data_IF_929172390221
#
_entry.id   IF_929172390221
#
_cell.length_a   1.000
_cell.length_b   1.000
_cell.length_c   1.000
_cell.angle_alpha   90.00
_cell.angle_beta   90.00
_cell.angle_gamma   90.00
#
_symmetry.space_group_name_H-M   'P 1'
#
loop_
_entity.id
_entity.type
_entity.pdbx_description
1 polymer ?
#
# COMPACT_ATOMS: atom_id res chain seq x y z
N UNK A 1 -8.79 -11.11 12.70
CA UNK A 1 -7.43 -11.03 13.02
C UNK A 1 -6.35 -11.07 12.13
N UNK A 2 -6.91 -11.90 11.11
CA UNK A 2 -5.67 -11.97 10.30
C UNK A 2 -5.45 -10.70 9.49
N UNK A 3 -6.67 -9.45 9.48
CA UNK A 3 -6.13 -8.10 8.69
C UNK A 3 -5.62 -7.86 9.96
N UNK A 4 -5.21 -7.30 11.28
CA UNK A 4 -4.24 -7.02 11.72
C UNK A 4 -2.72 -7.82 12.29
N UNK A 5 -2.59 -8.85 11.07
CA UNK A 5 -1.28 -9.78 10.91
C UNK A 5 -0.94 -8.86 9.28
N UNK A 6 -1.97 -8.64 8.78
CA UNK A 6 -1.77 -8.09 7.28
C UNK A 6 -1.52 -6.61 7.44
N UNK A 7 -1.79 -5.21 8.05
CA UNK A 7 -1.63 -4.54 8.54
C UNK A 7 0.03 -4.47 9.14
N UNK A 8 0.34 -4.99 10.09
CA UNK A 8 1.48 -5.20 10.90
C UNK A 8 2.65 -5.68 9.70
N UNK A 9 2.56 -6.58 9.23
CA UNK A 9 3.40 -7.18 7.68
C UNK A 9 3.81 -6.19 6.73
N UNK A 10 2.58 -5.67 6.32
CA UNK A 10 2.73 -4.33 5.21
C UNK A 10 3.30 -3.33 6.03
N UNK A 11 2.66 -2.64 6.72
CA UNK A 11 3.49 -1.92 7.37
C UNK A 11 5.00 -2.05 7.75
N UNK A 12 5.59 -2.84 7.65
CA UNK A 12 7.04 -3.68 8.52
C UNK A 12 7.88 -3.25 6.94
N UNK A 13 7.14 -3.72 6.20
CA UNK A 13 8.13 -4.07 4.54
C UNK A 13 8.23 -2.58 4.21
N UNK A 14 7.36 -1.76 4.16
CA UNK A 14 7.31 -0.41 3.71
C UNK A 14 8.44 0.07 4.61
N UNK A 15 8.53 -0.13 6.23
CA UNK A 15 9.15 0.63 6.88
C UNK A 15 11.17 0.08 6.61
N UNK A 16 11.33 -1.17 6.45
CA UNK A 16 12.05 -1.84 6.05
C UNK A 16 13.02 -1.05 4.65
N UNK A 17 11.65 -1.01 3.52
CA UNK A 17 12.28 -0.56 2.16
C UNK A 17 12.95 1.04 2.71
N UNK A 18 12.19 1.53 3.22
CA UNK A 18 12.46 3.05 3.32
C UNK A 18 14.11 2.91 4.12
N UNK A 19 14.24 2.16 5.12
CA UNK A 19 15.23 1.78 5.96
C UNK A 19 16.63 1.61 4.87
N UNK A 20 16.58 0.81 3.97
CA UNK A 20 17.73 0.27 2.98
C UNK A 20 17.65 1.67 2.44
N UNK A 21 16.97 2.20 1.55
CA UNK A 21 17.43 3.67 1.01
C UNK A 21 18.54 4.57 1.71
N UNK A 22 18.51 4.19 3.60
CA UNK A 22 19.74 5.13 4.25
C UNK A 22 19.10 6.24 3.53
N UNK A 23 18.07 7.20 3.94
CA UNK A 23 17.86 8.22 3.79
C UNK A 23 17.02 8.82 4.63
N UNK A 24 17.36 9.41 5.63
CA UNK A 24 16.45 9.59 7.15
C UNK A 24 15.72 10.34 6.68
N UNK A 25 15.18 11.44 6.06
CA UNK A 25 13.99 11.58 5.74
C UNK A 25 12.79 10.95 5.10
N UNK A 26 13.22 10.29 4.21
CA UNK A 26 12.63 9.18 3.94
C UNK A 26 11.97 7.83 4.66
N UNK A 27 12.54 7.73 5.94
CA UNK A 27 12.04 6.92 6.71
C UNK A 27 11.59 8.10 7.45
N UNK A 28 11.33 9.12 8.12
CA UNK A 28 10.44 9.66 8.62
C UNK A 28 9.43 10.20 8.29
N UNK A 29 9.20 10.11 6.75
CA UNK A 29 7.97 10.14 5.48
C UNK A 29 7.10 9.05 5.72
N UNK A 30 8.06 7.92 5.87
CA UNK A 30 7.46 6.31 5.71
C UNK A 30 7.13 6.50 7.14
N UNK A 31 7.17 6.44 8.40
CA UNK A 31 6.82 6.73 9.54
C UNK A 31 5.42 6.91 9.49
N UNK A 32 5.26 8.27 8.81
CA UNK A 32 3.65 9.14 8.69
C UNK A 32 3.12 8.23 7.65
N UNK A 33 3.66 7.90 6.96
CA UNK A 33 2.21 7.53 5.35
C UNK A 33 2.33 6.09 5.56
N UNK A 34 2.91 5.30 6.36
CA UNK A 34 2.09 3.58 7.14
C UNK A 34 1.35 3.79 8.24
N UNK A 35 1.27 5.07 8.71
CA UNK A 35 0.12 5.39 9.36
C UNK A 35 -1.41 5.61 9.13
N UNK A 36 -1.54 5.02 8.02
CA UNK A 36 -2.58 5.37 7.17
C UNK A 36 -2.96 4.02 6.78
N UNK A 37 -2.25 3.16 6.76
CA UNK A 37 -2.32 1.90 6.07
C UNK A 37 -3.49 1.34 6.55
N UNK A 38 -4.13 1.05 8.13
CA UNK A 38 -5.05 1.04 8.56
C UNK A 38 -6.40 1.30 8.03
N UNK A 39 -6.14 2.54 7.65
CA UNK A 39 -7.20 3.32 7.33
C UNK A 39 -7.98 3.00 5.58
N UNK A 40 -6.79 2.95 4.94
CA UNK A 40 -6.86 2.45 3.74
C UNK A 40 -7.52 0.98 3.37
N UNK A 41 -7.18 -0.22 4.48
CA UNK A 41 -7.48 -1.51 4.38
C UNK A 41 -9.12 -1.49 4.60
N UNK A 42 -9.50 -0.50 5.76
CA UNK A 42 -10.73 -0.61 6.18
C UNK A 42 -11.50 0.50 4.76
N UNK A 43 -11.02 1.55 4.06
CA UNK A 43 -11.75 1.70 3.16
C UNK A 43 -12.35 0.72 1.90
N UNK A 44 -11.04 0.16 1.65
CA UNK A 44 -11.44 -0.83 0.57
C UNK A 44 -11.95 -2.39 1.37
N UNK A 45 -12.34 -2.66 2.35
CA UNK A 45 -12.89 -3.69 3.00
C UNK A 45 -11.64 -4.95 2.84
N UNK A 46 -9.86 -4.58 2.40
CA UNK A 46 -9.11 -5.47 2.45
C UNK A 46 -9.28 -6.04 1.11
N UNK A 47 -10.37 -5.56 0.18
CA UNK A 47 -9.92 -6.46 -1.11
C UNK A 47 -8.99 -6.11 -1.93
N UNK A 48 -8.17 -5.40 -1.68
CA UNK A 48 -6.26 -5.56 -2.33
C UNK A 48 -5.57 -6.63 -1.61
N UNK A 49 -5.70 -6.92 -0.74
CA UNK A 49 -5.07 -7.84 0.44
C UNK A 49 -4.09 -8.81 -0.79
N UNK A 50 -5.06 -9.43 -1.34
CA UNK A 50 -3.95 -10.11 -2.31
C UNK A 50 -3.03 -9.91 -3.40
N UNK A 51 -3.76 -8.15 -4.03
CA UNK A 51 -2.92 -7.90 -4.93
C UNK A 51 -1.36 -6.98 -4.19
N UNK A 52 -1.76 -6.69 -2.72
CA UNK A 52 -0.66 -6.48 -2.06
C UNK A 52 0.37 -7.14 -1.81
N UNK A 53 -0.33 -8.46 -1.21
CA UNK A 53 0.91 -9.44 -1.10
C UNK A 53 1.79 -9.68 -2.44
N UNK A 54 1.25 -10.11 -3.37
CA UNK A 54 2.00 -10.22 -4.63
C UNK A 54 2.87 -9.79 -5.38
N UNK A 55 2.61 -7.60 -5.14
CA UNK A 55 3.03 -6.89 -5.20
C UNK A 55 4.69 -6.48 -4.40
N UNK A 56 4.33 -7.12 -3.13
CA UNK A 56 5.40 -7.01 -2.26
C UNK A 56 6.27 -7.94 -2.61
N UNK A 57 5.81 -9.00 -3.01
CA UNK A 57 6.71 -10.20 -3.97
C UNK A 57 7.29 -9.92 -4.72
N UNK A 58 6.67 -9.59 -5.88
CA UNK A 58 7.55 -8.92 -6.94
C UNK A 58 8.33 -7.94 -6.73
N UNK A 59 8.16 -7.24 -5.78
CA UNK A 59 9.50 -6.13 -5.07
C UNK A 59 10.61 -7.17 -4.65
N UNK A 60 10.37 -7.42 -3.92
CA UNK A 60 11.16 -8.66 -2.89
C UNK A 60 12.11 -9.22 -3.78
N UNK A 61 11.47 -10.06 -4.99
CA UNK A 61 12.19 -10.79 -5.81
C UNK A 61 13.36 -9.99 -6.44
N UNK A 62 12.90 -8.82 -6.98
CA UNK A 62 13.79 -7.73 -7.92
C UNK A 62 14.98 -7.22 -6.86
N UNK A 63 14.21 -6.96 -5.77
CA UNK A 63 15.66 -6.55 -4.73
C UNK A 63 16.60 -7.52 -4.64
N UNK A 64 16.15 -8.73 -4.43
CA UNK A 64 16.90 -10.37 -4.22
C UNK A 64 17.95 -10.03 -5.76
N UNK A 65 17.16 -10.31 -6.50
CA UNK A 65 18.35 -10.38 -7.78
C UNK A 65 18.93 -9.22 -8.20
N UNK A 66 18.85 -8.35 -7.35
CA UNK A 66 19.78 -6.70 -7.80
C UNK A 66 19.10 -6.17 -8.85
N UNK A 67 17.87 -6.43 -9.02
CA UNK A 67 17.29 -5.63 -10.49
C UNK A 67 16.25 -4.22 -10.22
N UNK A 68 16.82 -3.25 -10.07
CA UNK A 68 16.74 -2.10 -9.22
C UNK A 68 15.55 -1.73 -10.10
N UNK A 69 15.65 -2.04 -11.50
CA UNK A 69 14.18 -1.37 -12.02
C UNK A 69 13.52 -1.66 -11.84
N UNK A 70 13.33 -3.79 -11.94
CA UNK A 70 12.50 -4.04 -11.47
C UNK A 70 11.46 -3.72 -10.30
N UNK A 71 12.45 -3.48 -9.15
CA UNK A 71 11.92 -2.99 -8.25
C UNK A 71 11.00 -1.71 -7.81
N UNK A 72 11.52 -0.80 -8.77
CA UNK A 72 11.04 0.75 -8.82
C UNK A 72 9.81 0.42 -9.78
N UNK A 73 9.81 -0.59 -10.81
CA UNK A 73 8.39 -0.83 -11.75
C UNK A 73 7.25 -0.80 -11.23
N UNK A 74 8.13 -2.16 -10.32
CA UNK A 74 6.77 -3.12 -9.07
C UNK A 74 6.29 -2.18 -7.99
N UNK A 75 7.46 -1.03 -7.42
CA UNK A 75 6.64 -0.24 -6.95
C UNK A 75 5.55 0.59 -7.40
N UNK A 76 6.10 0.65 -8.66
CA UNK A 76 4.74 2.18 -9.23
C UNK A 76 3.69 1.71 -9.37
N UNK A 77 3.47 0.38 -9.73
CA UNK A 77 2.14 -0.16 -10.47
C UNK A 77 1.34 -0.88 -9.27
N UNK A 78 1.99 -1.11 -7.78
CA UNK A 78 1.76 -1.18 -6.50
C UNK A 78 1.06 0.11 -6.33
N UNK A 79 1.71 1.36 -6.58
CA UNK A 79 1.17 2.58 -5.30
C UNK A 79 0.03 2.76 -6.74
N UNK A 80 0.07 2.59 -8.05
CA UNK A 80 -1.00 3.23 -8.76
C UNK A 80 -2.30 2.42 -8.63
N UNK A 81 -1.97 1.36 -8.64
CA UNK A 81 -3.08 0.32 -8.46
C UNK A 81 -3.79 0.52 -7.27
N UNK A 82 -3.10 0.55 -5.95
CA UNK A 82 -3.61 1.23 -4.56
C UNK A 82 -4.37 2.80 -4.85
N UNK A 83 -3.44 3.87 -5.44
CA UNK A 83 -4.51 4.59 -5.45
C UNK A 83 -5.87 4.85 -6.77
N UNK A 84 -5.68 4.47 -7.44
CA UNK A 84 -7.00 3.55 -8.22
C UNK A 84 -8.07 2.75 -7.23
N UNK A 85 -7.96 2.44 -6.92
CA UNK A 85 -8.92 1.50 -5.65
C UNK A 85 -9.20 2.42 -5.02
N UNK A 86 -8.41 3.21 -3.95
CA UNK A 86 -8.82 4.50 -3.18
C UNK A 86 -9.79 5.13 -3.78
N UNK A 87 -9.55 5.75 -4.70
CA UNK A 87 -10.51 6.93 -5.60
C UNK A 87 -11.76 6.32 -5.98
N UNK A 88 -11.93 5.00 -6.74
CA UNK A 88 -13.19 4.59 -7.07
C UNK A 88 -13.85 4.09 -5.72
N UNK A 89 -13.25 4.14 -4.67
CA UNK A 89 -14.04 3.52 -3.29
C UNK A 89 -14.95 5.08 -2.81
N UNK A 90 -13.81 5.76 -2.82
CA UNK A 90 -13.95 7.33 -2.35
C UNK A 90 -15.19 7.96 -3.44
N UNK A 91 -15.71 7.21 -4.53
CA UNK A 91 -16.80 8.19 -5.93
C UNK A 91 -17.98 7.10 -5.27
N UNK A 92 -17.86 6.12 -4.98
CA UNK A 92 -19.02 4.99 -5.01
C UNK A 92 -19.47 5.60 -3.37
N UNK A 93 -18.17 5.80 -2.66
CA UNK A 93 -19.24 6.26 -1.61
C UNK A 93 -19.74 7.20 -1.66
N UNK A 94 -19.38 8.18 -2.42
CA UNK A 94 -20.01 9.82 -2.99
C UNK A 94 -21.18 9.33 -3.61
N UNK A 95 -21.31 8.52 -4.12
CA UNK A 95 -22.19 7.96 -4.89
C UNK A 95 -23.77 7.97 -4.10
N UNK A 96 -23.64 6.66 -3.46
CA UNK A 96 -24.42 6.15 -2.61
C UNK A 96 -24.85 7.30 -1.46
N UNK A 97 -24.10 8.17 -1.01
CA UNK A 97 -24.39 9.53 0.05
C UNK A 97 -25.14 10.21 -0.71
N UNK A 98 -24.80 10.40 -2.03
CA UNK A 98 -25.78 11.08 -2.52
C UNK A 98 -27.20 10.76 -2.67
N UNK A 99 -26.99 9.25 -3.25
CA UNK A 99 -28.40 8.51 -3.14
C UNK A 99 -29.38 8.39 -1.94
N UNK A 100 -28.79 8.51 -0.47
CA UNK A 100 -29.22 8.68 0.44
C UNK A 100 -29.54 9.98 0.66
N UNK A 101 -28.89 10.91 0.43
CA UNK A 101 -29.89 12.03 0.91
C UNK A 101 -31.03 12.44 0.46
N UNK A 102 -31.83 12.19 0.09
CA UNK A 102 -32.95 12.18 -0.67
C UNK A 102 -33.94 10.99 0.07
#
# INVERSE_FOLDING_TARGET
QMQESHYEKDIEFHLQIARCSKNEIACKLMEIVVKGIPLFCKVTNDELANQTVKFHHMISESIERGDASGARYSMIDHLNSTRRKIIEEIEQQKAGKSSNDF
#
